data_IF_669600325502
#
_entry.id   IF_669600325502
#
_cell.length_a   1.000
_cell.length_b   1.000
_cell.length_c   1.000
_cell.angle_alpha   90.00
_cell.angle_beta   90.00
_cell.angle_gamma   90.00
#
_symmetry.space_group_name_H-M   'P 1'
#
loop_
_entity.id
_entity.type
_entity.pdbx_description
1 polymer ?
#
# COMPACT_ATOMS: atom_id res chain seq x y z
N UNK A 1 17.56 -17.14 -16.84
CA UNK A 1 17.38 -15.57 -17.42
C UNK A 1 15.70 -15.51 -16.86
N UNK A 2 15.07 -14.42 -16.14
CA UNK A 2 13.73 -14.39 -16.04
C UNK A 2 13.21 -13.42 -16.61
N UNK A 3 12.19 -13.67 -17.22
CA UNK A 3 11.10 -12.88 -17.88
C UNK A 3 9.84 -12.42 -17.42
N UNK A 4 9.32 -11.81 -17.16
CA UNK A 4 8.47 -11.11 -15.93
C UNK A 4 7.68 -9.63 -16.23
N UNK A 5 6.89 -9.29 -16.33
CA UNK A 5 6.15 -7.96 -15.90
C UNK A 5 6.91 -7.07 -14.77
N UNK A 6 7.47 -6.08 -14.37
CA UNK A 6 8.14 -5.63 -13.02
C UNK A 6 7.21 -5.37 -12.05
N UNK A 7 6.07 -5.16 -11.83
CA UNK A 7 4.63 -5.21 -11.41
C UNK A 7 3.96 -6.84 -10.73
N UNK A 8 4.69 -8.03 -11.11
CA UNK A 8 4.32 -9.16 -10.63
C UNK A 8 3.69 -9.68 -9.48
N UNK A 9 3.35 -10.35 -8.98
CA UNK A 9 2.78 -10.41 -7.48
C UNK A 9 2.90 -9.36 -6.33
N UNK A 10 2.97 -9.57 -5.37
CA UNK A 10 3.44 -8.67 -4.30
C UNK A 10 4.78 -7.29 -5.20
N UNK A 11 4.24 -6.21 -5.57
CA UNK A 11 5.15 -5.12 -5.63
C UNK A 11 5.38 -3.99 -4.95
N UNK A 12 5.99 -2.80 -5.29
CA UNK A 12 6.63 -1.84 -4.61
C UNK A 12 6.97 -0.58 -5.75
N UNK A 13 6.01 0.24 -6.00
CA UNK A 13 6.24 1.51 -6.11
C UNK A 13 6.67 2.65 -6.15
N UNK A 14 7.76 3.20 -7.08
CA UNK A 14 8.39 4.61 -6.32
C UNK A 14 8.35 5.32 -7.26
N UNK A 15 8.68 7.12 -6.99
CA UNK A 15 8.17 8.16 -7.78
C UNK A 15 8.73 8.15 -9.03
N UNK A 16 9.73 6.96 -9.30
CA UNK A 16 10.05 6.94 -11.25
C UNK A 16 8.92 6.21 -11.80
N UNK A 17 8.29 5.60 -11.09
CA UNK A 17 7.02 4.83 -11.73
C UNK A 17 6.02 5.83 -12.67
N UNK A 18 5.59 7.08 -11.63
CA UNK A 18 4.79 8.11 -12.38
C UNK A 18 5.56 9.21 -12.61
N UNK A 19 6.89 9.74 -12.13
CA UNK A 19 7.45 10.87 -12.62
C UNK A 19 8.99 10.37 -13.18
N UNK A 20 9.20 10.90 -14.22
CA UNK A 20 10.50 10.28 -14.99
C UNK A 20 11.84 10.78 -14.47
N UNK A 21 11.46 12.16 -13.74
CA UNK A 21 12.65 12.46 -12.57
C UNK A 21 12.32 12.12 -11.25
N UNK A 22 12.07 11.29 -11.18
CA UNK A 22 11.43 11.12 -9.62
C UNK A 22 12.75 9.42 -9.06
N UNK A 23 12.94 9.52 -7.70
CA UNK A 23 13.25 8.59 -7.55
C UNK A 23 13.16 6.89 -7.88
N UNK A 24 14.25 6.13 -8.47
CA UNK A 24 14.35 4.96 -8.98
C UNK A 24 14.46 3.86 -7.64
N UNK A 25 13.94 2.75 -7.87
CA UNK A 25 14.27 1.56 -7.21
C UNK A 25 15.76 1.85 -6.44
N UNK A 26 17.03 2.06 -7.40
CA UNK A 26 18.23 2.31 -6.78
C UNK A 26 18.18 3.41 -5.78
N UNK A 27 17.78 4.39 -5.73
CA UNK A 27 17.98 5.95 -5.20
C UNK A 27 16.96 5.84 -3.93
N UNK A 28 15.87 5.06 -3.48
CA UNK A 28 14.57 5.39 -2.82
C UNK A 28 15.76 5.08 -1.26
N UNK A 29 15.61 5.35 -0.30
CA UNK A 29 15.91 5.39 1.18
C UNK A 29 14.84 3.82 1.94
N UNK A 30 15.31 3.33 1.87
CA UNK A 30 15.32 2.15 2.40
C UNK A 30 14.86 1.77 3.83
N UNK A 31 15.29 3.15 4.53
CA UNK A 31 15.04 3.56 5.89
C UNK A 31 13.31 3.87 6.19
N UNK A 32 12.91 4.11 5.03
CA UNK A 32 11.30 4.50 5.13
C UNK A 32 10.51 3.20 4.38
N UNK A 33 10.98 1.79 4.06
CA UNK A 33 10.79 0.64 3.40
C UNK A 33 10.96 -0.82 4.17
N UNK A 34 11.99 -0.28 5.10
CA UNK A 34 12.48 -1.55 5.86
C UNK A 34 12.08 -1.29 7.08
N UNK A 35 11.86 -2.53 8.43
CA UNK A 35 11.32 -2.22 9.46
C UNK A 35 10.56 -1.03 10.09
N UNK A 36 9.32 -1.00 8.95
CA UNK A 36 8.93 0.27 9.84
C UNK A 36 7.79 -0.05 10.87
N UNK A 37 6.94 0.62 11.49
CA UNK A 37 6.30 0.09 13.07
C UNK A 37 5.21 0.49 11.78
N UNK A 38 4.07 -0.56 12.15
CA UNK A 38 2.96 -0.99 10.90
C UNK A 38 2.02 -0.77 11.73
N UNK A 39 0.72 -0.19 10.89
CA UNK A 39 -1.02 -0.07 11.55
C UNK A 39 -1.73 -0.56 10.24
N UNK A 40 -2.30 -1.68 10.71
CA UNK A 40 -3.71 -1.76 9.82
C UNK A 40 -4.69 -1.18 9.94
N UNK A 41 -5.38 -0.68 8.62
CA UNK A 41 -6.98 -0.19 8.90
C UNK A 41 -7.36 -0.80 7.91
N UNK A 42 -8.49 -1.85 9.10
CA UNK A 42 -9.23 -2.35 8.47
C UNK A 42 -10.44 -2.11 8.06
N UNK A 43 -10.78 -2.45 6.53
CA UNK A 43 -11.78 -2.34 5.47
C UNK A 43 -12.74 -3.17 4.99
N UNK A 44 -12.27 -4.58 5.26
CA UNK A 44 -13.14 -5.96 5.01
C UNK A 44 -14.70 -5.70 5.22
N UNK A 45 -15.04 -5.01 6.40
CA UNK A 45 -16.26 -4.74 6.95
C UNK A 45 -16.83 -4.31 5.46
N UNK A 46 -16.08 -2.59 5.49
CA UNK A 46 -16.84 -1.77 4.03
C UNK A 46 -16.90 -2.26 2.69
N UNK A 47 -15.84 -3.49 2.74
CA UNK A 47 -15.88 -3.73 0.90
C UNK A 47 -16.42 -4.92 1.33
N UNK A 48 -17.04 -5.63 2.02
CA UNK A 48 -18.30 -6.62 1.77
C UNK A 48 -19.56 -6.21 2.14
N UNK A 49 -19.88 -5.02 2.57
CA UNK A 49 -20.89 -4.07 2.75
C UNK A 49 -21.87 -3.78 1.14
N UNK A 50 -20.29 -3.96 0.29
CA UNK A 50 -20.55 -3.59 -1.45
C UNK A 50 -19.79 -2.17 -1.75
N UNK A 51 -19.11 -1.37 -0.50
CA UNK A 51 -18.65 -0.17 -0.95
C UNK A 51 -16.77 -0.85 -1.30
N UNK A 52 -16.72 0.00 -2.63
CA UNK A 52 -15.00 -0.20 -2.90
C UNK A 52 -14.68 1.34 -2.61
N UNK A 53 -14.81 1.83 -2.72
CA UNK A 53 -14.30 3.44 -2.01
C UNK A 53 -13.87 3.35 -0.97
N UNK A 54 -12.91 3.68 -0.03
CA UNK A 54 -12.34 3.80 1.30
C UNK A 54 -11.89 5.41 1.07
N UNK A 55 -12.90 5.91 2.00
CA UNK A 55 -12.56 7.69 1.80
C UNK A 55 -11.72 7.94 3.41
N UNK A 56 -11.20 9.18 3.41
CA UNK A 56 -10.73 9.44 4.63
C UNK A 56 -11.28 9.48 5.65
N UNK A 57 -12.78 9.40 5.92
CA UNK A 57 -13.16 9.54 6.94
C UNK A 57 -13.13 7.95 7.55
N UNK A 58 -13.10 7.06 6.82
CA UNK A 58 -12.84 5.49 7.30
C UNK A 58 -11.29 4.69 7.68
N UNK A 59 -10.53 6.30 7.02
CA UNK A 59 -9.29 6.14 7.60
C UNK A 59 -8.36 6.39 8.95
N UNK A 60 -9.54 7.47 8.90
CA UNK A 60 -9.64 8.20 10.33
C UNK A 60 -10.04 7.43 11.33
N UNK A 61 -10.82 6.79 11.65
CA UNK A 61 -11.79 6.04 11.88
C UNK A 61 -11.04 4.76 12.91
N UNK A 62 -10.29 3.97 11.89
CA UNK A 62 -9.72 3.11 11.46
C UNK A 62 -8.79 3.12 12.73
N UNK A 63 -7.65 4.25 12.22
CA UNK A 63 -6.66 4.88 12.88
C UNK A 63 -7.22 4.89 14.22
N UNK A 64 -7.72 5.83 14.62
CA UNK A 64 -8.56 6.11 16.06
C UNK A 64 -8.49 4.72 16.75
N UNK A 65 -9.68 3.72 16.40
CA UNK A 65 -9.90 2.37 16.71
C UNK A 65 -8.85 1.74 17.12
N UNK A 66 -7.34 1.87 16.22
CA UNK A 66 -5.97 1.56 16.46
C UNK A 66 -5.58 1.72 17.46
N UNK A 67 -5.46 3.24 18.20
CA UNK A 67 -5.03 3.64 19.11
C UNK A 67 -4.02 4.76 17.98
N UNK A 68 -3.81 5.28 16.84
CA UNK A 68 -2.63 5.34 16.27
C UNK A 68 -3.52 6.97 16.19
N UNK A 69 -2.48 7.84 16.99
CA UNK A 69 -2.62 9.55 16.83
C UNK A 69 -1.99 10.44 15.71
N UNK A 70 -0.53 9.63 15.28
CA UNK A 70 0.70 9.97 14.80
C UNK A 70 0.59 9.02 13.69
N UNK A 71 0.36 8.41 12.50
CA UNK A 71 0.66 7.66 11.67
C UNK A 71 1.90 8.10 10.83
N UNK A 72 2.81 9.19 10.81
CA UNK A 72 3.73 9.70 10.29
C UNK A 72 4.97 8.48 10.63
N UNK A 73 5.58 8.32 9.44
CA UNK A 73 6.72 7.67 9.42
C UNK A 73 6.54 5.98 9.51
N UNK A 74 4.89 5.70 9.66
CA UNK A 74 4.57 4.30 10.24
C UNK A 74 4.21 3.77 8.51
N UNK A 75 4.43 2.26 8.35
CA UNK A 75 3.72 1.67 7.45
C UNK A 75 2.11 1.45 7.70
N UNK A 76 1.61 2.52 7.10
CA UNK A 76 0.05 2.71 6.94
C UNK A 76 -0.44 1.25 5.55
N UNK A 77 -1.07 -0.28 5.83
CA UNK A 77 -1.49 -1.11 5.68
C UNK A 77 -2.91 -1.20 5.46
N UNK A 78 -3.48 -1.34 4.13
CA UNK A 78 -4.73 -1.28 4.41
C UNK A 78 -5.67 -2.77 3.88
N UNK A 79 -6.16 -3.59 4.71
CA UNK A 79 -7.11 -4.87 4.77
C UNK A 79 -7.38 -4.51 3.45
N UNK A 80 -8.54 -4.67 2.79
CA UNK A 80 -9.99 -5.00 2.69
C UNK A 80 -10.73 -6.33 1.92
N UNK A 81 -9.58 -7.62 2.75
CA UNK A 81 -10.05 -9.04 2.27
C UNK A 81 -9.86 -9.23 0.77
N UNK A 82 -9.29 -8.21 -0.08
CA UNK A 82 -9.76 -8.62 -1.65
C UNK A 82 -8.62 -9.64 -2.09
N UNK A 83 -7.54 -9.54 -1.17
CA UNK A 83 -6.68 -11.09 -1.23
C UNK A 83 -7.05 -12.06 -1.60
N UNK A 84 -8.17 -12.53 -0.64
CA UNK A 84 -8.95 -13.52 -0.86
C UNK A 84 -9.16 -14.45 -1.83
N UNK A 85 -9.30 -13.26 -2.90
CA UNK A 85 -9.78 -13.78 -4.17
C UNK A 85 -8.27 -13.71 -5.57
N UNK A 86 -7.26 -13.69 -4.65
CA UNK A 86 -6.25 -14.08 -5.37
C UNK A 86 -6.19 -15.49 -6.25
N UNK A 87 -5.56 -15.34 -7.37
CA UNK A 87 -5.57 -16.40 -8.31
C UNK A 87 -7.27 -16.87 -8.99
N UNK A 88 -8.02 -15.82 -8.83
CA UNK A 88 -9.18 -16.63 -9.62
C UNK A 88 -9.87 -14.89 -10.34
N UNK A 89 -10.44 -15.37 -11.64
CA UNK A 89 -10.82 -14.15 -12.20
C UNK A 89 -11.58 -13.03 -11.62
N UNK A 90 -12.19 -13.58 -10.32
CA UNK A 90 -12.77 -12.34 -9.76
C UNK A 90 -11.84 -11.23 -8.98
N UNK A 91 -10.58 -11.21 -8.93
CA UNK A 91 -9.46 -10.72 -8.55
C UNK A 91 -8.91 -9.45 -9.18
N UNK A 92 -9.30 -9.57 -10.37
CA UNK A 92 -9.20 -8.58 -11.47
C UNK A 92 -10.66 -7.73 -11.57
N UNK A 93 -11.74 -7.95 -11.25
CA UNK A 93 -12.93 -6.83 -11.51
C UNK A 93 -13.56 -6.80 -9.88
N UNK A 94 -13.89 -5.35 -10.13
CA UNK A 94 -14.10 -4.72 -9.03
C UNK A 94 -13.68 -4.48 -7.85
N UNK A 95 -12.11 -4.03 -7.95
CA UNK A 95 -11.04 -4.32 -6.63
C UNK A 95 -11.28 -2.81 -5.81
N UNK A 96 -11.08 -3.16 -4.31
CA UNK A 96 -11.33 -1.44 -3.47
C UNK A 96 -10.22 -0.45 -3.93
N UNK A 97 -10.47 0.54 -3.34
CA UNK A 97 -9.69 1.55 -3.96
C UNK A 97 -9.69 2.93 -2.97
N UNK A 98 -8.51 3.54 -2.76
CA UNK A 98 -8.43 4.89 -2.56
C UNK A 98 -9.20 6.06 -2.86
N UNK A 99 -10.32 6.95 -2.41
CA UNK A 99 -10.66 8.17 -2.68
C UNK A 99 -10.19 9.28 -2.59
N UNK A 100 -10.11 9.97 -3.46
CA UNK A 100 -8.96 11.51 -3.22
C UNK A 100 -8.56 12.07 -2.54
N UNK A 101 -9.97 12.28 -1.35
CA UNK A 101 -9.98 12.91 -0.36
C UNK A 101 -8.93 11.66 0.90
N UNK A 102 -9.28 10.30 0.81
CA UNK A 102 -8.65 9.21 1.82
C UNK A 102 -6.78 9.55 1.38
N UNK A 103 -6.66 9.81 -0.17
CA UNK A 103 -5.33 10.34 -0.99
C UNK A 103 -4.73 11.12 -0.20
N UNK A 104 -5.40 12.33 -0.13
CA UNK A 104 -5.13 13.89 0.26
C UNK A 104 -4.73 13.37 2.04
N UNK A 105 -5.59 12.88 2.53
CA UNK A 105 -5.35 12.68 3.96
C UNK A 105 -4.02 11.93 4.33
N UNK A 106 -3.96 10.87 3.40
CA UNK A 106 -2.78 10.04 3.71
C UNK A 106 -1.33 11.36 3.65
N UNK A 107 -1.53 12.07 2.14
CA UNK A 107 -0.13 12.78 1.99
C UNK A 107 0.27 13.97 2.99
N UNK A 108 -1.15 14.11 3.55
CA UNK A 108 -0.95 15.13 4.87
C UNK A 108 -0.28 14.19 6.08
N UNK A 109 -0.93 13.28 6.47
CA UNK A 109 -0.02 12.88 7.49
C UNK A 109 1.06 12.17 7.37
N UNK A 110 1.95 11.92 6.26
CA UNK A 110 3.10 11.28 5.95
C UNK A 110 3.60 10.02 6.77
N UNK A 111 2.80 9.33 6.07
CA UNK A 111 3.12 7.36 6.40
C UNK A 111 4.88 7.43 5.87
N UNK A 112 5.30 6.56 5.96
CA UNK A 112 6.05 5.57 5.57
C UNK A 112 6.35 5.39 4.08
N UNK A 113 5.32 4.58 4.35
CA UNK A 113 4.90 3.71 2.90
C UNK A 113 3.31 3.49 3.23
N UNK A 114 2.37 3.08 2.14
CA UNK A 114 1.34 2.84 2.05
C UNK A 114 1.10 1.32 1.37
N UNK A 115 -0.04 0.55 2.07
CA UNK A 115 0.44 -0.92 1.21
C UNK A 115 -1.14 -0.88 1.27
N UNK A 116 -1.82 -2.09 0.44
CA UNK A 116 -2.75 -2.48 0.21
C UNK A 116 -2.95 -4.19 -0.45
N UNK A 117 -3.71 -4.58 0.07
CA UNK A 117 -4.44 -6.01 -0.47
C UNK A 117 -4.81 -6.59 -1.68
N UNK A 118 -4.66 -5.28 -2.57
CA UNK A 118 -5.93 -4.70 -3.70
C UNK A 118 -5.13 -5.17 -4.84
N UNK A 119 -6.19 -5.20 -6.31
CA UNK A 119 -5.49 -5.20 -7.35
C UNK A 119 -4.78 -3.70 -7.62
N UNK A 120 -5.46 -2.74 -7.41
CA UNK A 120 -4.60 -1.19 -7.70
C UNK A 120 -4.97 -0.54 -6.32
N UNK A 121 -4.73 0.12 -5.82
CA UNK A 121 -4.48 1.45 -5.03
C UNK A 121 -5.50 2.12 -5.57
N UNK A 122 -5.48 3.11 -6.60
CA UNK A 122 -6.81 3.72 -7.57
C UNK A 122 -7.50 2.69 -8.80
N UNK A 123 -8.72 3.17 -8.83
CA UNK A 123 -9.73 2.61 -9.60
C UNK A 123 -9.19 2.73 -10.79
N UNK A 124 -9.55 1.13 -11.59
CA UNK A 124 -9.21 1.67 -13.00
C UNK A 124 -9.73 1.59 -13.83
N UNK A 125 -11.28 2.39 -13.07
CA UNK A 125 -12.83 2.64 -14.27
C UNK A 125 -12.60 4.18 -14.75
N UNK A 126 -11.42 5.00 -14.50
CA UNK A 126 -11.92 6.21 -14.63
C UNK A 126 -9.82 6.52 -15.36
N UNK A 127 -9.07 6.03 -15.31
CA UNK A 127 -8.00 6.40 -16.34
C UNK A 127 -7.11 7.14 -14.96
N UNK A 128 -8.02 8.02 -14.05
CA UNK A 128 -7.51 8.32 -12.98
C UNK A 128 -6.75 8.31 -12.29
N UNK A 129 -5.46 8.63 -11.35
CA UNK A 129 -4.70 7.52 -10.94
C UNK A 129 -4.24 8.58 -9.34
N UNK A 130 -4.64 9.34 -8.76
CA UNK A 130 -4.85 10.22 -7.62
C UNK A 130 -3.91 9.69 -6.24
N UNK A 131 -4.20 8.12 -6.15
CA UNK A 131 -3.13 7.67 -5.12
C UNK A 131 -1.37 7.29 -5.42
N UNK A 132 -1.34 7.09 -6.69
CA UNK A 132 -0.41 7.33 -7.82
C UNK A 132 0.60 8.65 -7.55
N UNK A 133 -0.44 9.39 -8.02
CA UNK A 133 0.36 10.66 -8.33
C UNK A 133 0.73 11.57 -7.47
N UNK A 134 -0.35 11.36 -6.20
CA UNK A 134 -0.22 12.63 -4.97
C UNK A 134 0.93 11.46 -3.77
N UNK A 135 0.85 10.14 -3.87
CA UNK A 135 1.75 9.67 -2.82
C UNK A 135 3.14 9.52 -3.17
N UNK A 136 3.26 9.13 -4.53
CA UNK A 136 4.44 9.27 -5.37
C UNK A 136 4.95 10.60 -5.22
N UNK A 137 4.78 11.23 -5.47
CA UNK A 137 4.54 12.71 -5.94
C UNK A 137 5.24 13.20 -4.03
N UNK A 138 4.92 12.51 -3.37
CA UNK A 138 5.42 13.67 -1.59
C UNK A 138 6.38 12.13 -1.57
N UNK A 139 7.22 11.16 -2.49
CA UNK A 139 8.34 9.88 -1.98
C UNK A 139 7.31 8.89 -1.49
N UNK A 140 6.16 8.95 -0.84
CA UNK A 140 5.62 7.78 -0.36
C UNK A 140 4.78 6.60 -1.30
N UNK A 141 5.91 5.45 -1.06
CA UNK A 141 6.03 4.45 -1.80
C UNK A 141 4.81 3.23 -1.88
N UNK A 142 4.41 2.82 -2.76
CA UNK A 142 2.91 2.58 -2.70
C UNK A 142 3.22 0.57 -2.89
N UNK A 143 2.46 -0.02 -1.94
CA UNK A 143 2.78 -1.44 -2.40
C UNK A 143 1.22 -2.29 -2.33
N UNK A 144 1.31 -3.14 -3.53
CA UNK A 144 0.14 -3.50 -4.02
C UNK A 144 -0.26 -4.94 -3.71
N UNK A 145 -1.07 -5.85 -4.30
CA UNK A 145 -1.06 -7.06 -3.54
C UNK A 145 -0.56 -7.38 -3.04
N UNK A 146 -0.62 -7.00 -1.82
CA UNK A 146 -0.18 -7.27 -0.37
C UNK A 146 -1.25 -8.70 0.01
N UNK A 147 -0.65 -9.89 0.79
CA UNK A 147 -1.53 -10.98 1.35
C UNK A 147 -1.53 -10.81 2.71
N UNK A 148 -2.58 -11.75 3.68
CA UNK A 148 -2.39 -12.10 4.87
C UNK A 148 -1.88 -10.92 5.85
N UNK A 149 -3.21 -10.09 5.23
CA UNK A 149 -3.23 -8.47 6.28
C UNK A 149 -4.16 -9.11 7.63
N UNK A 150 -4.99 -9.55 7.24
CA UNK A 150 -5.63 -10.11 7.74
C UNK A 150 -5.04 -10.92 9.31
N UNK A 151 -3.87 -11.54 9.27
CA UNK A 151 -3.40 -12.45 10.17
C UNK A 151 -2.76 -11.70 11.32
N UNK A 152 -2.50 -9.92 11.01
CA UNK A 152 -1.28 -9.04 11.52
C UNK A 152 -2.20 -8.34 12.60
N UNK A 153 -2.30 -7.91 13.77
CA UNK A 153 -2.87 -7.11 14.82
C UNK A 153 -3.23 -5.82 14.31
N UNK A 154 -3.56 -5.33 14.71
CA UNK A 154 -4.27 -3.54 14.30
C UNK A 154 -2.65 -2.87 14.22
N UNK A 155 -1.98 -2.87 15.15
CA UNK A 155 -0.22 -2.57 16.21
C UNK A 155 -0.01 -3.39 16.35
N UNK A 156 1.12 -2.96 16.65
CA UNK A 156 2.75 -4.10 17.73
C UNK A 156 3.19 -4.84 16.60
N UNK A 157 3.62 -4.31 15.30
CA UNK A 157 4.52 -5.35 14.60
C UNK A 157 5.58 -3.84 13.87
N UNK A 158 6.60 -5.17 13.49
CA UNK A 158 7.27 -4.06 12.01
C UNK A 158 7.10 -4.43 10.76
N UNK A 159 7.11 -3.81 9.96
CA UNK A 159 6.51 -4.22 7.82
C UNK A 159 7.70 -4.04 7.51
N UNK A 160 8.36 -4.68 6.45
CA UNK A 160 9.26 -4.64 5.47
C UNK A 160 8.92 -4.67 3.92
N UNK A 161 9.14 -4.21 2.90
CA UNK A 161 8.81 -4.51 1.59
C UNK A 161 9.79 -3.62 0.90
N UNK A 162 11.58 -4.56 1.22
CA UNK A 162 12.54 -3.32 0.13
C UNK A 162 12.83 -4.36 -0.77
N UNK A 163 12.68 -3.13 -2.07
CA UNK A 163 13.11 -3.61 -3.19
C UNK A 163 14.62 -4.13 -3.40
N UNK A 164 14.70 -5.02 -4.77
CA UNK A 164 15.68 -4.73 -5.44
C UNK A 164 16.65 -3.55 -5.68
N UNK A 165 17.56 -2.72 -5.69
CA UNK A 165 18.48 -1.58 -6.16
C UNK A 165 18.43 -1.95 -7.81
N UNK A 166 17.22 -1.46 -8.60
CA UNK A 166 17.63 -1.41 -10.09
C UNK A 166 17.28 -0.12 -10.39
N UNK A 167 18.87 -0.18 -10.94
CA UNK A 167 18.45 1.52 -11.92
C UNK A 167 17.89 1.75 -13.13
N UNK A 168 16.78 3.24 -13.15
CA UNK A 168 15.88 3.07 -14.00
C UNK A 168 14.55 2.60 -13.81
N UNK A 169 14.56 1.12 -13.35
CA UNK A 169 13.07 0.92 -12.72
C UNK A 169 12.26 1.66 -12.11
N UNK A 170 11.12 2.17 -12.19
CA UNK A 170 10.31 2.64 -10.40
C UNK A 170 9.23 1.68 -9.91
N UNK A 171 9.08 0.39 -10.54
CA UNK A 171 8.23 -0.25 -9.58
C UNK A 171 9.29 -2.09 -9.96
N UNK A 172 9.11 -2.66 -8.99
CA UNK A 172 9.66 -4.06 -8.79
C UNK A 172 8.63 -5.09 -7.66
N UNK A 173 8.91 -6.25 -8.03
CA UNK A 173 8.22 -7.36 -7.05
C UNK A 173 9.49 -7.51 -5.75
N UNK A 174 8.75 -7.58 -4.84
CA UNK A 174 9.30 -7.60 -3.21
C UNK A 174 8.41 -8.38 -2.68
N UNK A 175 9.73 -9.00 -1.79
CA UNK A 175 8.91 -10.16 -0.54
C UNK A 175 8.47 -9.26 0.67
N UNK A 176 7.92 -9.03 0.48
CA UNK A 176 6.68 -8.04 2.10
C UNK A 176 6.48 -8.77 2.88
N UNK A 177 7.06 -9.15 4.37
CA UNK A 177 6.85 -9.12 5.31
C UNK A 177 6.58 -8.57 6.88
N UNK A 178 5.96 -9.18 7.53
CA UNK A 178 6.18 -7.80 9.00
C UNK A 178 6.46 -9.06 10.44
N UNK A 179 7.38 -8.28 11.19
CA UNK A 179 7.81 -9.08 12.25
C UNK A 179 6.70 -8.67 13.37
N UNK A 180 6.41 -9.72 14.33
CA UNK A 180 5.66 -9.29 15.58
C UNK A 180 6.58 -9.33 16.69
N UNK A 181 6.16 -8.58 17.78
CA UNK A 181 6.70 -8.29 18.68
C UNK A 181 6.68 -9.57 19.27
N UNK A 182 7.82 -10.27 19.78
CA UNK A 182 7.73 -11.77 20.91
C UNK A 182 7.04 -11.31 22.05
N UNK A 183 5.91 -12.21 22.08
CA UNK A 183 4.98 -12.19 23.27
C UNK A 183 5.66 -12.31 24.68
#
# INVERSE_FOLDING_TARGET
TISMAANTGTYLDTPAHRYRDGDDLSRVSLARMVDRPGVVIRARDQVGAGLRAIDERHLRSALEAAGVTEPAGRAVLIETGHSDRWGTPEYVVDHPYLTDDAVEFLVSVKPSLVGIDSLNIDSTHTGRRPAHTWLLAAGIAVVEHLTALAELPDTGFRFTAAPPAVVGMGTFTVRAFAVLAAG
#
